data_IF_028634960178
#
_entry.id   IF_028634960178
#
_cell.length_a   1.000
_cell.length_b   1.000
_cell.length_c   1.000
_cell.angle_alpha   90.00
_cell.angle_beta   90.00
_cell.angle_gamma   90.00
#
_symmetry.space_group_name_H-M   'P 1'
#
loop_
_entity.id
_entity.type
_entity.pdbx_description
1 polymer ?
#
# COMPACT_ATOMS: atom_id res chain seq x y z
N UNK A 1 33.54 -6.69 11.03
CA UNK A 1 32.65 -7.31 9.95
C UNK A 1 33.17 -7.68 8.63
N UNK A 2 32.55 -9.16 8.45
CA UNK A 2 33.27 -9.29 6.82
C UNK A 2 32.49 -8.82 5.57
N UNK A 3 33.01 -9.05 4.77
CA UNK A 3 32.20 -8.41 3.11
C UNK A 3 30.91 -9.65 3.24
N UNK A 4 30.88 -10.95 3.31
CA UNK A 4 30.00 -11.65 2.99
C UNK A 4 28.93 -11.51 4.12
N UNK A 5 28.98 -11.51 5.51
CA UNK A 5 28.51 -11.06 6.50
C UNK A 5 27.60 -9.39 6.54
N UNK A 6 28.39 -8.79 5.91
CA UNK A 6 27.81 -7.31 5.59
C UNK A 6 26.50 -7.56 4.13
N UNK A 7 26.99 -8.31 3.25
CA UNK A 7 26.21 -8.61 2.15
C UNK A 7 24.68 -9.53 2.31
N UNK A 8 25.13 -10.75 3.30
CA UNK A 8 24.07 -11.28 3.58
C UNK A 8 22.62 -10.65 4.49
N UNK A 9 23.30 -9.61 5.53
CA UNK A 9 22.44 -9.00 6.06
C UNK A 9 22.06 -7.84 5.59
N UNK A 10 22.75 -6.76 4.16
CA UNK A 10 21.90 -6.16 3.22
C UNK A 10 20.72 -7.08 2.51
N UNK A 11 21.10 -8.56 1.90
CA UNK A 11 19.82 -9.10 1.15
C UNK A 11 18.97 -9.19 2.17
N UNK A 12 19.44 -10.14 3.27
CA UNK A 12 17.86 -10.02 4.56
C UNK A 12 17.45 -8.80 4.63
N UNK A 13 17.90 -7.53 4.86
CA UNK A 13 16.86 -6.72 4.79
C UNK A 13 15.93 -6.45 3.60
N UNK A 14 16.74 -6.15 2.50
CA UNK A 14 15.61 -6.08 1.30
C UNK A 14 14.51 -7.61 1.40
N UNK A 15 14.75 -8.32 1.43
CA UNK A 15 13.90 -9.53 1.60
C UNK A 15 12.49 -9.47 2.50
N UNK A 16 13.23 -9.31 3.55
CA UNK A 16 11.81 -8.76 4.54
C UNK A 16 11.10 -7.44 4.64
N UNK A 17 12.00 -6.40 3.60
CA UNK A 17 11.26 -4.87 3.64
C UNK A 17 10.18 -5.36 1.94
N UNK A 18 10.72 -6.14 1.41
CA UNK A 18 9.70 -7.14 0.16
C UNK A 18 8.24 -7.78 0.86
N UNK A 19 8.54 -8.25 1.82
CA UNK A 19 7.57 -9.29 2.37
C UNK A 19 6.32 -7.90 3.41
N UNK A 20 6.75 -7.71 3.93
CA UNK A 20 6.05 -6.91 4.59
C UNK A 20 5.67 -5.97 4.04
N UNK A 21 5.86 -5.32 2.58
CA UNK A 21 5.53 -4.45 1.73
C UNK A 21 4.36 -4.97 0.97
N UNK A 22 4.61 -6.33 1.03
CA UNK A 22 3.62 -7.03 -0.41
C UNK A 22 2.53 -7.13 -0.02
N UNK A 23 1.62 -6.92 1.21
CA UNK A 23 0.10 -6.47 1.61
C UNK A 23 -0.11 -5.18 1.20
N UNK A 24 0.79 -4.55 0.80
CA UNK A 24 0.19 -3.11 -0.26
C UNK A 24 -0.20 -3.51 -1.61
N UNK A 25 0.25 -4.29 -2.08
CA UNK A 25 -0.30 -4.85 -3.76
C UNK A 25 -1.33 -5.37 -3.35
N UNK A 26 -2.13 -5.73 -2.53
CA UNK A 26 -3.60 -6.54 -2.40
C UNK A 26 -4.51 -5.21 -1.99
N UNK A 27 -4.07 -4.06 -0.81
CA UNK A 27 -5.28 -3.64 -0.30
C UNK A 27 -5.33 -2.37 -1.01
N UNK A 28 -4.55 -1.90 -1.97
CA UNK A 28 -4.09 -0.77 -3.20
C UNK A 28 -5.23 -1.10 -3.89
N UNK A 29 -5.83 -0.04 -4.17
CA UNK A 29 -6.99 0.02 -5.64
C UNK A 29 -7.06 1.38 -6.16
N UNK A 30 -8.01 1.42 -7.21
CA UNK A 30 -7.86 2.52 -8.21
C UNK A 30 -9.96 2.72 -8.14
N UNK A 31 -10.17 3.83 -8.49
CA UNK A 31 -11.58 3.80 -8.13
C UNK A 31 -11.47 5.35 -9.26
N UNK A 32 -12.89 5.39 -10.12
CA UNK A 32 -13.18 6.85 -10.75
C UNK A 32 -14.05 7.36 -10.42
N UNK A 33 -13.62 8.81 -9.25
CA UNK A 33 -14.36 9.88 -9.26
C UNK A 33 -14.52 10.99 -10.17
N UNK A 34 -16.02 10.96 -9.94
CA UNK A 34 -16.81 12.24 -11.05
C UNK A 34 -16.58 13.33 -10.23
N UNK A 35 -16.04 14.37 -10.82
CA UNK A 35 -16.26 15.57 -9.85
C UNK A 35 -17.32 16.25 -10.54
N UNK A 36 -18.03 17.43 -9.62
CA UNK A 36 -19.16 18.00 -10.05
C UNK A 36 -19.07 19.18 -11.10
N UNK A 37 -17.65 18.67 -11.73
CA UNK A 37 -17.69 19.90 -13.05
C UNK A 37 -17.66 18.86 -14.37
N UNK A 38 -17.87 17.66 -14.11
CA UNK A 38 -17.94 16.17 -15.30
C UNK A 38 -16.80 16.02 -15.41
N UNK A 39 -15.98 15.81 -14.86
CA UNK A 39 -14.16 15.74 -15.15
C UNK A 39 -14.12 14.04 -14.28
N UNK A 40 -13.71 13.15 -14.69
CA UNK A 40 -13.31 12.22 -13.81
C UNK A 40 -11.84 12.08 -13.57
N UNK A 41 -11.59 12.16 -12.10
CA UNK A 41 -10.35 11.45 -11.76
C UNK A 41 -10.03 10.10 -11.11
N UNK A 42 -8.74 9.78 -11.60
CA UNK A 42 -8.91 8.01 -11.00
C UNK A 42 -7.59 8.63 -10.04
N UNK A 43 -8.45 8.12 -8.82
CA UNK A 43 -7.73 8.23 -7.44
C UNK A 43 -7.11 6.50 -6.91
N UNK A 44 -5.59 6.51 -6.37
CA UNK A 44 -5.26 5.28 -5.79
C UNK A 44 -5.85 5.30 -4.42
N UNK A 45 -5.94 4.74 -3.87
CA UNK A 45 -6.57 4.61 -2.49
C UNK A 45 -6.69 2.96 -1.90
N UNK A 46 -6.21 2.48 -0.42
CA UNK A 46 -6.32 1.48 -0.04
C UNK A 46 -7.90 1.34 0.61
N UNK A 47 -8.35 0.05 -0.14
CA UNK A 47 -9.26 -0.48 0.45
C UNK A 47 -8.93 -1.43 1.47
N UNK A 48 -9.35 -1.19 2.58
CA UNK A 48 -10.30 -2.32 4.05
C UNK A 48 -10.81 -2.96 3.86
N UNK A 49 -11.06 -4.14 4.29
CA UNK A 49 -12.16 -5.06 4.12
C UNK A 49 -13.38 -4.45 4.49
N UNK A 50 -13.38 -3.68 5.47
CA UNK A 50 -14.55 -3.15 6.03
C UNK A 50 -15.54 -2.13 5.22
N UNK A 51 -14.17 -1.51 3.92
CA UNK A 51 -14.87 -0.41 2.73
C UNK A 51 -13.88 0.17 1.91
N UNK A 52 -13.82 0.96 1.43
CA UNK A 52 -13.01 2.14 0.96
C UNK A 52 -12.56 3.17 2.02
N UNK A 53 -11.56 3.37 1.90
CA UNK A 53 -10.87 4.70 3.26
C UNK A 53 -12.13 5.81 2.83
N UNK A 54 -12.56 6.56 1.95
CA UNK A 54 -13.27 7.56 2.63
C UNK A 54 -14.71 6.94 3.27
N UNK A 55 -15.42 5.72 3.29
CA UNK A 55 -16.15 5.33 3.81
C UNK A 55 -15.63 4.04 5.35
N UNK A 56 -14.27 3.93 5.12
CA UNK A 56 -13.96 3.04 6.18
C UNK A 56 -14.63 3.81 7.58
N UNK A 57 -14.92 2.65 8.33
CA UNK A 57 -15.43 3.08 10.33
C UNK A 57 -14.21 2.76 10.95
N UNK A 58 -13.54 1.99 10.52
CA UNK A 58 -11.96 2.06 11.75
C UNK A 58 -11.62 3.05 11.66
N UNK A 59 -11.07 3.61 10.56
CA UNK A 59 -9.82 4.86 10.22
C UNK A 59 -10.43 6.05 11.04
N UNK A 60 -11.95 6.33 11.44
CA UNK A 60 -12.26 7.39 12.31
C UNK A 60 -12.64 7.09 13.86
N UNK A 61 -12.57 5.68 14.21
CA UNK A 61 -12.37 5.42 15.93
C UNK A 61 -11.03 5.46 16.52
#
# INVERSE_FOLDING_TARGET
MGKRTTLCIAAGIWIVGIILSCPMLLFFTTFDEELKNGEIRIVCYAEWPDGPTNHSMIEYA
#
